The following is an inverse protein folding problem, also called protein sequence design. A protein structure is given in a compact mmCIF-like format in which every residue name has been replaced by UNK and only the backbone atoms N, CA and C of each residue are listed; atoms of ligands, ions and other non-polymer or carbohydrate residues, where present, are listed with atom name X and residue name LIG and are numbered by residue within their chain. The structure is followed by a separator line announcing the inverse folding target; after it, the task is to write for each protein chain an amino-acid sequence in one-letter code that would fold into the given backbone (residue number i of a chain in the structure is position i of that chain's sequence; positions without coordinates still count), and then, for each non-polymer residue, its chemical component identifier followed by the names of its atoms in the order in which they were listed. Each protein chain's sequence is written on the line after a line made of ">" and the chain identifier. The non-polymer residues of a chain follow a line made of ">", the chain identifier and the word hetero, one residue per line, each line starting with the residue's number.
data_IF_631561443711
#
_entry.id   IF_631561443711
#
_cell.length_a   1.000
_cell.length_b   1.000
_cell.length_c   1.000
_cell.angle_alpha   90.00
_cell.angle_beta   90.00
_cell.angle_gamma   90.00
#
_symmetry.space_group_name_H-M   'P 1'
#
loop_
_entity.id
_entity.type
_entity.pdbx_description
1 polymer ?
#
# COMPACT_ATOMS: atom_id res chain seq x y z
N UNK A 1 6.24 31.82 5.33
CA UNK A 1 6.48 30.76 6.42
C UNK A 1 5.08 30.93 6.72
N UNK A 2 4.53 29.75 7.66
CA UNK A 2 2.92 29.43 7.66
C UNK A 2 3.12 29.54 9.37
N UNK A 3 3.68 28.91 10.29
CA UNK A 3 3.48 28.86 11.75
C UNK A 3 5.04 29.01 11.77
N UNK A 4 5.70 30.13 13.38
CA UNK A 4 6.66 30.20 13.73
C UNK A 4 6.44 29.66 15.47
N UNK A 5 7.57 28.60 16.01
CA UNK A 5 7.23 28.35 17.24
C UNK A 5 8.23 28.66 17.68
N UNK A 6 8.76 29.46 18.77
CA UNK A 6 9.90 29.50 19.69
C UNK A 6 9.82 28.33 20.74
N UNK A 7 10.89 27.58 20.91
CA UNK A 7 11.13 26.63 21.83
C UNK A 7 12.40 27.28 22.74
N UNK A 8 12.00 27.46 24.15
CA UNK A 8 12.73 28.18 25.19
C UNK A 8 13.56 27.32 25.70
N UNK A 9 14.86 27.87 26.12
CA UNK A 9 16.24 26.77 26.45
C UNK A 9 15.76 26.07 27.81
N UNK A 10 14.30 26.52 28.95
CA UNK A 10 13.97 25.98 29.80
C UNK A 10 12.69 24.81 29.08
N UNK A 11 11.61 25.61 28.19
CA UNK A 11 11.20 23.97 27.84
C UNK A 11 11.72 23.43 27.11
N UNK A 12 13.26 23.61 26.82
CA UNK A 12 13.41 22.10 25.64
C UNK A 12 14.19 21.51 26.97
N UNK A 13 14.45 21.58 27.95
CA UNK A 13 14.70 21.23 28.99
C UNK A 13 14.06 20.18 30.19
N UNK A 14 13.17 20.61 30.21
CA UNK A 14 11.46 19.86 30.57
C UNK A 14 11.43 18.66 29.89
N UNK A 15 11.08 19.02 28.06
CA UNK A 15 10.77 18.32 27.06
C UNK A 15 12.17 17.18 27.51
N UNK A 16 13.33 17.53 27.62
CA UNK A 16 14.35 16.57 27.17
C UNK A 16 14.54 15.70 28.65
N UNK A 17 14.34 16.26 29.09
CA UNK A 17 14.00 15.52 30.95
C UNK A 17 13.17 14.44 30.86
N UNK A 18 11.98 14.82 30.39
CA UNK A 18 11.01 13.50 29.68
C UNK A 18 11.18 12.95 29.23
N UNK A 19 12.21 12.78 28.20
CA UNK A 19 13.09 11.68 27.55
C UNK A 19 13.68 10.59 27.99
N UNK A 20 15.05 11.59 28.45
CA UNK A 20 16.59 10.90 28.91
C UNK A 20 16.82 11.04 30.13
N UNK A 21 15.72 11.22 31.37
CA UNK A 21 16.28 11.15 32.61
C UNK A 21 17.39 12.52 33.25
N UNK A 22 17.72 12.11 34.10
CA UNK A 22 18.61 13.34 34.80
C UNK A 22 19.67 13.23 34.36
N UNK A 23 19.79 12.96 33.13
CA UNK A 23 21.38 13.02 32.82
C UNK A 23 22.05 14.55 32.50
N UNK A 24 21.39 15.53 32.68
CA UNK A 24 21.35 16.97 32.60
C UNK A 24 21.84 17.55 34.11
N UNK A 25 20.69 16.85 34.93
CA UNK A 25 21.13 17.57 36.51
C UNK A 25 22.56 17.64 36.88
N UNK A 26 23.53 17.02 35.96
CA UNK A 26 25.06 17.07 36.81
C UNK A 26 25.31 17.85 35.78
N UNK A 27 25.36 18.54 35.00
CA UNK A 27 25.37 20.21 34.47
C UNK A 27 24.82 20.89 35.10
N UNK A 28 25.20 21.62 36.16
CA UNK A 28 24.96 22.96 36.90
C UNK A 28 24.23 24.16 36.25
N UNK A 29 24.16 24.40 34.66
CA UNK A 29 23.58 24.98 34.19
C UNK A 29 22.84 24.37 33.00
N UNK A 30 21.86 24.71 32.50
CA UNK A 30 20.99 24.56 31.16
C UNK A 30 21.55 24.90 30.20
N UNK A 31 22.60 23.66 29.24
CA UNK A 31 23.40 23.65 28.00
C UNK A 31 22.43 24.05 26.72
N UNK A 32 21.26 23.85 26.89
CA UNK A 32 20.43 24.42 25.05
C UNK A 32 20.25 25.53 24.90
N UNK A 33 20.34 25.46 23.64
CA UNK A 33 20.26 26.85 23.12
C UNK A 33 18.40 27.22 22.72
N UNK A 34 17.89 28.43 22.44
CA UNK A 34 16.42 28.60 22.23
C UNK A 34 16.85 28.51 21.15
N UNK A 35 15.61 27.59 20.36
CA UNK A 35 15.45 26.80 18.52
C UNK A 35 13.81 27.61 18.46
N UNK A 36 14.30 27.97 17.02
CA UNK A 36 12.97 28.64 16.17
C UNK A 36 12.31 27.43 15.61
N UNK A 37 11.56 26.45 15.35
CA UNK A 37 10.78 25.56 14.13
C UNK A 37 9.95 26.66 13.68
N UNK A 38 10.45 26.85 11.92
CA UNK A 38 9.64 27.18 11.15
C UNK A 38 8.87 26.56 10.47
N UNK A 39 8.27 26.55 10.17
CA UNK A 39 6.85 25.70 8.93
C UNK A 39 7.03 26.51 8.47
N UNK A 40 7.32 25.79 6.33
CA UNK A 40 7.47 26.63 5.48
C UNK A 40 5.70 26.53 5.11
N UNK A 41 5.36 27.49 4.31
CA UNK A 41 4.28 27.67 3.58
C UNK A 41 4.06 26.88 2.24
N UNK A 42 5.13 26.41 1.76
CA UNK A 42 4.82 25.53 0.47
C UNK A 42 6.01 23.98 0.48
N UNK A 43 5.09 23.27 0.31
CA UNK A 43 5.67 21.69 0.37
C UNK A 43 7.03 21.63 -0.58
N UNK A 44 7.12 22.88 -1.45
CA UNK A 44 8.40 22.54 -2.22
C UNK A 44 9.82 22.63 -1.69
N UNK A 45 10.64 21.69 -1.80
CA UNK A 45 11.96 20.87 -1.55
C UNK A 45 12.87 22.29 -1.70
N UNK A 46 12.78 23.02 -3.57
CA UNK A 46 13.57 23.79 -3.99
C UNK A 46 12.93 25.74 -3.29
N UNK A 47 11.83 25.72 -2.81
CA UNK A 47 11.22 27.02 -2.04
C UNK A 47 12.10 27.29 -0.88
N UNK A 48 11.87 25.59 -0.15
CA UNK A 48 12.40 25.51 1.51
C UNK A 48 13.99 25.90 1.46
N UNK A 49 14.85 24.94 0.56
CA UNK A 49 16.19 25.51 0.22
C UNK A 49 16.29 26.61 0.46
N UNK A 50 16.17 27.57 -0.85
CA UNK A 50 16.42 28.80 -0.45
C UNK A 50 15.72 29.77 0.79
N UNK A 51 14.50 29.38 1.35
CA UNK A 51 14.35 30.00 3.05
C UNK A 51 15.40 29.59 4.27
N UNK A 52 16.23 28.59 3.50
CA UNK A 52 17.05 28.41 4.64
C UNK A 52 18.26 28.89 4.29
N UNK A 53 18.59 29.12 2.99
CA UNK A 53 20.15 29.88 3.14
C UNK A 53 19.66 31.01 2.97
N UNK A 54 18.44 31.99 2.89
CA UNK A 54 18.51 33.17 3.46
C UNK A 54 17.95 32.80 5.37
N UNK A 55 17.63 32.44 5.25
CA UNK A 55 17.27 31.82 7.36
C UNK A 55 19.15 32.36 8.31
N UNK A 56 20.22 31.22 7.25
CA UNK A 56 21.28 31.39 7.88
C UNK A 56 22.07 32.67 7.06
N UNK A 57 21.58 33.29 6.50
CA UNK A 57 22.56 34.63 6.70
C UNK A 57 21.99 35.97 7.26
N UNK A 58 21.21 35.32 8.36
CA UNK A 58 20.80 36.63 9.84
C UNK A 58 21.61 36.13 10.59
N UNK A 59 21.92 37.22 11.26
CA UNK A 59 23.35 37.16 11.85
C UNK A 59 23.06 36.81 13.52
N UNK A 60 21.28 36.69 13.76
CA UNK A 60 21.10 36.28 15.19
C UNK A 60 20.68 34.47 14.66
N UNK A 61 21.46 33.82 13.76
CA UNK A 61 21.14 32.27 13.50
C UNK A 61 22.48 32.06 13.85
N UNK A 62 22.24 30.95 14.74
CA UNK A 62 24.14 30.53 14.52
C UNK A 62 24.07 29.26 13.47
N UNK A 63 22.56 28.30 13.39
CA UNK A 63 22.65 27.38 13.10
C UNK A 63 21.28 27.15 12.43
N UNK A 64 21.04 27.09 11.09
CA UNK A 64 19.67 26.62 10.08
C UNK A 64 19.76 25.29 10.04
N UNK A 65 19.00 24.25 9.99
CA UNK A 65 19.02 22.93 9.41
C UNK A 65 17.63 22.95 8.68
N UNK A 66 17.69 22.37 7.66
CA UNK A 66 16.51 21.51 7.00
C UNK A 66 17.19 20.14 6.85
N UNK A 67 17.12 18.85 7.58
CA UNK A 67 17.03 18.00 6.88
C UNK A 67 16.48 17.02 6.65
N UNK A 68 16.29 17.75 5.48
CA UNK A 68 14.95 16.40 4.58
C UNK A 68 16.10 15.55 3.79
N UNK A 69 17.12 15.18 3.45
CA UNK A 69 18.07 14.88 2.95
C UNK A 69 17.95 12.87 3.32
N UNK A 70 17.60 12.88 4.05
CA UNK A 70 17.20 11.90 4.68
C UNK A 70 15.83 10.81 4.40
N UNK A 71 15.00 11.79 4.70
CA UNK A 71 13.34 11.68 4.66
C UNK A 71 13.86 11.43 2.55
N UNK A 72 13.97 11.99 2.11
CA UNK A 72 14.46 12.05 -0.02
C UNK A 72 14.91 11.18 0.52
N UNK A 73 15.49 9.96 1.14
CA UNK A 73 16.30 8.89 0.57
C UNK A 73 15.46 7.99 1.17
N UNK A 74 15.05 8.19 2.29
CA UNK A 74 13.83 6.99 2.21
C UNK A 74 12.67 7.04 1.23
N UNK A 75 11.94 8.03 1.14
CA UNK A 75 10.73 8.25 0.11
C UNK A 75 11.35 7.45 -1.07
N UNK A 76 12.67 7.74 -1.66
CA UNK A 76 13.26 7.09 -2.48
C UNK A 76 13.66 5.49 -2.54
N UNK A 77 13.44 4.75 -1.13
CA UNK A 77 13.76 3.41 -1.06
C UNK A 77 12.18 3.33 -1.07
N UNK A 78 11.35 3.99 -0.38
CA UNK A 78 9.62 3.14 -0.58
C UNK A 78 9.35 3.55 -1.88
N UNK A 79 9.93 4.22 -3.16
CA UNK A 79 9.13 4.30 -4.44
C UNK A 79 9.76 3.02 -4.76
N UNK A 80 11.18 2.33 -4.63
CA UNK A 80 11.76 1.32 -5.44
C UNK A 80 10.76 0.16 -4.93
N UNK A 81 10.20 -0.01 -4.07
CA UNK A 81 9.67 -1.08 -2.87
C UNK A 81 8.29 -1.04 -3.44
N UNK A 82 7.52 -0.02 -3.64
CA UNK A 82 6.40 -0.03 -4.33
C UNK A 82 5.88 -0.26 -5.59
N UNK A 83 7.42 0.03 -6.54
CA UNK A 83 7.47 -0.49 -7.82
C UNK A 83 7.73 -1.78 -7.67
N UNK A 84 8.73 -2.79 -7.16
CA UNK A 84 9.02 -3.76 -6.91
C UNK A 84 7.82 -4.84 -6.66
N UNK A 85 6.97 -4.44 -5.35
CA UNK A 85 5.27 -4.71 -5.69
C UNK A 85 4.42 -4.62 -6.43
N UNK A 86 4.52 -3.48 -7.31
CA UNK A 86 3.75 -3.59 -8.19
C UNK A 86 4.35 -4.46 -9.08
N UNK A 87 5.17 -4.61 -9.93
CA UNK A 87 6.09 -5.58 -10.76
C UNK A 87 5.69 -7.56 -9.78
N UNK A 88 5.44 -7.55 -8.84
CA UNK A 88 5.21 -8.76 -7.88
C UNK A 88 3.70 -8.91 -8.44
N UNK A 89 2.93 -7.78 -8.21
CA UNK A 89 1.12 -7.93 -8.24
C UNK A 89 1.17 -8.57 -9.92
N UNK A 90 1.85 -7.90 -10.74
CA UNK A 90 1.37 -7.99 -12.21
C UNK A 90 1.63 -9.48 -12.35
N UNK A 91 3.32 -10.28 -12.32
CA UNK A 91 3.20 -11.59 -12.20
C UNK A 91 2.60 -12.39 -11.32
N UNK A 92 2.09 -12.69 -10.19
CA UNK A 92 0.91 -12.91 -9.66
C UNK A 92 -0.09 -13.21 -10.33
N UNK A 93 -0.82 -11.49 -10.82
CA UNK A 93 -2.34 -11.96 -11.45
C UNK A 93 -2.04 -12.44 -12.81
N UNK A 94 -0.60 -12.50 -13.44
CA UNK A 94 -0.38 -13.50 -14.67
C UNK A 94 -0.73 -14.59 -14.39
N UNK A 95 -0.21 -15.31 -12.90
CA UNK A 95 0.12 -16.59 -12.46
C UNK A 95 -1.44 -17.30 -12.54
N UNK A 96 -1.96 -16.80 -11.92
CA UNK A 96 -3.70 -16.53 -11.53
C UNK A 96 -4.64 -16.95 -13.06
N UNK A 97 -4.08 -15.83 -13.40
CA UNK A 97 -4.49 -15.99 -15.37
C UNK A 97 -4.58 -17.64 -15.60
N UNK A 98 -3.34 -17.75 -15.67
CA UNK A 98 -2.64 -19.26 -16.53
C UNK A 98 -3.44 -20.45 -15.27
N UNK A 99 -3.23 -19.93 -14.35
CA UNK A 99 -3.92 -20.93 -13.24
C UNK A 99 -5.26 -21.36 -13.83
N UNK A 100 -6.33 -20.56 -13.86
CA UNK A 100 -7.83 -20.24 -14.24
C UNK A 100 -7.68 -21.11 -15.13
N UNK A 101 -7.53 -20.16 -16.32
CA UNK A 101 -7.29 -20.81 -17.56
C UNK A 101 -7.02 -21.70 -17.81
N UNK A 102 -5.67 -22.43 -17.62
CA UNK A 102 -5.53 -24.28 -17.42
C UNK A 102 -6.65 -25.06 -16.68
N UNK A 103 -7.62 -24.72 -15.68
CA UNK A 103 -8.36 -25.60 -15.32
C UNK A 103 -9.79 -25.40 -16.01
N UNK A 104 -10.12 -23.67 -16.44
CA UNK A 104 -11.35 -24.29 -16.92
C UNK A 104 -11.11 -24.89 -18.22
N UNK A 105 -9.79 -24.75 -19.13
CA UNK A 105 -9.41 -26.14 -20.13
C UNK A 105 -9.47 -27.27 -20.11
N UNK A 106 -9.14 -27.50 -18.94
CA UNK A 106 -9.11 -29.01 -18.19
C UNK A 106 -11.06 -29.53 -18.32
N UNK A 107 -11.54 -28.83 -18.07
CA UNK A 107 -13.08 -28.40 -17.38
C UNK A 107 -13.66 -29.05 -18.82
N UNK A 108 -13.14 -28.23 -19.51
CA UNK A 108 -13.70 -28.07 -21.50
C UNK A 108 -13.59 -29.34 -21.68
N UNK A 109 -12.36 -29.50 -21.41
CA UNK A 109 -12.25 -31.23 -22.52
C UNK A 109 -12.86 -32.35 -21.68
N UNK A 110 -13.08 -32.45 -20.55
CA UNK A 110 -13.71 -33.54 -19.78
C UNK A 110 -15.53 -33.55 -20.27
N UNK A 111 -15.71 -32.93 -20.33
CA UNK A 111 -17.09 -32.28 -20.72
C UNK A 111 -17.66 -31.96 -22.70
N UNK A 112 -16.56 -32.50 -23.28
CA UNK A 112 -16.58 -31.89 -24.82
C UNK A 112 -17.26 -32.55 -25.19
N UNK A 113 -17.96 -33.87 -24.87
CA UNK A 113 -19.01 -34.32 -25.81
C UNK A 113 -20.54 -33.86 -25.44
N UNK A 114 -20.31 -33.35 -24.24
CA UNK A 114 -21.79 -32.65 -23.45
C UNK A 114 -21.85 -31.41 -24.47
N UNK A 115 -21.03 -31.08 -24.35
CA UNK A 115 -20.74 -29.60 -25.04
C UNK A 115 -21.00 -29.47 -26.75
N UNK A 116 -20.90 -30.51 -27.64
CA UNK A 116 -20.94 -30.88 -28.54
C UNK A 116 -22.35 -31.35 -28.79
N UNK A 117 -23.07 -32.03 -28.30
CA UNK A 117 -24.25 -32.24 -28.12
C UNK A 117 -25.22 -31.12 -28.10
N UNK A 118 -24.54 -29.94 -27.05
CA UNK A 118 -25.41 -29.15 -26.83
C UNK A 118 -25.41 -28.17 -28.15
N UNK A 119 -24.47 -28.10 -28.66
CA UNK A 119 -23.83 -27.40 -29.81
C UNK A 119 -25.30 -27.73 -31.25
N UNK A 120 -25.20 -29.18 -31.12
CA UNK A 120 -25.81 -29.53 -32.23
C UNK A 120 -27.50 -29.25 -32.00
N UNK A 121 -27.68 -29.29 -30.99
CA UNK A 121 -28.92 -29.28 -29.99
C UNK A 121 -29.72 -27.10 -30.32
N UNK A 122 -28.42 -27.03 -30.88
CA UNK A 122 -28.94 -25.04 -30.98
C UNK A 122 -28.49 -24.33 -30.25
N UNK A 123 -27.63 -24.58 -28.61
CA UNK A 123 -27.42 -24.20 -27.83
C UNK A 123 -26.55 -23.11 -28.09
N UNK A 124 -26.67 -21.42 -27.77
CA UNK A 124 -25.58 -20.44 -28.12
C UNK A 124 -24.86 -20.53 -27.25
N UNK A 125 -23.46 -20.17 -27.84
CA UNK A 125 -21.84 -20.21 -27.37
C UNK A 125 -22.30 -18.92 -25.59
N UNK A 126 -22.86 -18.71 -26.03
CA UNK A 126 -23.10 -17.68 -24.11
C UNK A 126 -24.07 -18.27 -23.17
N UNK A 127 -24.90 -19.49 -23.45
CA UNK A 127 -25.03 -20.59 -22.71
C UNK A 127 -23.88 -21.24 -22.28
N UNK A 128 -22.89 -21.79 -23.06
CA UNK A 128 -22.45 -22.95 -22.62
C UNK A 128 -21.32 -21.99 -21.73
N UNK A 129 -21.20 -20.51 -22.35
CA UNK A 129 -19.55 -20.33 -21.35
C UNK A 129 -20.20 -19.88 -20.02
N UNK A 130 -21.61 -19.44 -19.90
CA UNK A 130 -22.31 -19.02 -18.36
C UNK A 130 -21.57 -19.96 -16.81
N UNK A 131 -21.53 -21.34 -17.00
CA UNK A 131 -20.96 -21.79 -15.70
C UNK A 131 -19.43 -21.76 -15.75
N UNK A 132 -18.66 -21.75 -16.44
CA UNK A 132 -17.53 -21.31 -16.35
C UNK A 132 -16.84 -19.61 -16.16
N UNK A 133 -17.91 -19.07 -16.87
CA UNK A 133 -17.72 -17.47 -16.22
C UNK A 133 -17.63 -17.55 -14.59
N UNK A 134 -19.29 -18.44 -14.20
CA UNK A 134 -19.53 -18.65 -12.58
C UNK A 134 -18.66 -19.31 -11.63
N UNK A 135 -17.44 -19.98 -12.24
CA UNK A 135 -16.01 -20.61 -11.99
C UNK A 135 -14.98 -19.49 -11.18
N UNK A 136 -15.19 -19.12 -12.40
CA UNK A 136 -14.08 -17.64 -12.60
C UNK A 136 -14.38 -16.61 -11.44
N UNK A 137 -15.60 -16.26 -11.28
CA UNK A 137 -15.79 -15.58 -10.56
C UNK A 137 -15.75 -15.61 -8.56
N UNK A 138 -16.56 -17.43 -8.59
CA UNK A 138 -16.15 -17.84 -7.56
C UNK A 138 -14.51 -18.50 -7.13
N UNK A 139 -13.71 -18.27 -7.71
CA UNK A 139 -11.98 -18.65 -7.51
C UNK A 139 -11.61 -17.05 -7.24
N UNK A 140 -12.43 -15.94 -7.96
CA UNK A 140 -11.65 -14.40 -7.76
C UNK A 140 -12.51 -13.90 -6.49
N UNK A 141 -13.37 -14.49 -6.06
CA UNK A 141 -14.10 -13.84 -4.87
C UNK A 141 -13.69 -14.49 -3.95
N UNK A 142 -13.32 -15.97 -3.27
CA UNK A 142 -12.62 -16.48 -2.42
C UNK A 142 -11.45 -16.18 -2.87
N UNK A 143 -10.62 -16.14 -3.56
CA UNK A 143 -9.23 -15.91 -3.89
C UNK A 143 -9.18 -14.01 -2.57
N UNK A 144 -9.69 -13.62 -3.42
CA UNK A 144 -9.75 -12.23 -2.77
C UNK A 144 -10.21 -11.76 -1.31
N UNK A 145 -11.23 -12.84 -0.85
CA UNK A 145 -11.85 -12.92 0.57
C UNK A 145 -10.88 -13.50 1.44
N UNK A 146 -10.00 -14.61 0.97
CA UNK A 146 -8.83 -14.72 1.48
C UNK A 146 -7.27 -14.01 1.97
N UNK A 147 -7.21 -13.24 0.72
CA UNK A 147 -6.03 -12.05 1.39
C UNK A 147 -6.41 -11.09 1.66
N UNK A 148 -7.86 -10.32 1.75
CA UNK A 148 -8.16 -9.19 2.64
C UNK A 148 -8.44 -9.95 4.19
N UNK A 149 -8.57 -11.41 4.30
CA UNK A 149 -8.77 -11.49 6.02
C UNK A 149 -7.34 -11.81 6.45
N UNK A 150 -6.37 -12.42 4.93
CA UNK A 150 -4.67 -12.73 5.62
C UNK A 150 -4.24 -10.83 6.12
N UNK A 151 -4.91 -9.52 5.13
CA UNK A 151 -4.17 -8.52 5.55
C UNK A 151 -4.77 -8.08 6.18
N UNK A 152 -6.34 -8.47 6.71
CA UNK A 152 -6.53 -7.47 7.78
C UNK A 152 -5.91 -8.18 8.99
N UNK A 153 -5.57 -9.12 9.04
CA UNK A 153 -5.04 -10.26 10.38
C UNK A 153 -3.70 -10.06 10.57
N UNK A 154 -3.03 -9.85 9.69
CA UNK A 154 -1.48 -9.30 9.78
C UNK A 154 -1.79 -7.33 9.91
N UNK A 155 -2.02 -6.79 9.49
CA UNK A 155 -2.53 -5.44 10.30
C UNK A 155 -2.36 -5.02 11.37
N UNK A 156 -4.18 -6.21 11.96
CA UNK A 156 -4.12 -6.48 13.15
C UNK A 156 -2.95 -6.95 14.45
N UNK A 157 -2.27 -7.75 14.15
CA UNK A 157 -0.84 -8.69 14.70
C UNK A 157 0.25 -7.24 14.53
N UNK A 158 -0.03 -6.07 13.73
CA UNK A 158 1.16 -5.18 13.90
C UNK A 158 0.50 -3.84 14.60
N UNK A 159 -0.69 -3.75 15.29
CA UNK A 159 -1.13 -2.69 16.04
C UNK A 159 -0.45 -2.97 17.64
N UNK A 160 -0.08 -4.12 18.23
CA UNK A 160 0.30 -4.01 19.38
C UNK A 160 1.58 -3.73 19.33
N UNK A 161 2.78 -4.25 18.36
CA UNK A 161 4.18 -3.32 18.56
C UNK A 161 4.19 -1.96 18.12
N UNK A 162 3.58 -1.55 17.02
CA UNK A 162 3.48 -0.20 16.58
C UNK A 162 2.81 0.26 17.70
N UNK A 163 1.71 0.04 18.56
CA UNK A 163 1.73 1.19 19.56
C UNK A 163 2.42 1.39 20.56
N UNK A 164 3.31 0.22 20.84
CA UNK A 164 4.75 0.47 21.90
C UNK A 164 5.48 1.36 21.36
N UNK A 165 5.43 1.83 19.77
CA UNK A 165 6.57 2.20 19.50
C UNK A 165 6.03 3.67 19.32
N UNK A 166 4.75 3.88 19.40
CA UNK A 166 3.83 5.36 19.30
C UNK A 166 4.04 6.02 20.50
N UNK A 167 4.42 5.34 21.75
CA UNK A 167 3.97 6.16 23.06
C UNK A 167 5.29 6.18 23.37
N UNK A 168 6.18 5.59 23.02
CA UNK A 168 7.58 6.30 22.99
C UNK A 168 8.13 7.53 22.26
N UNK A 169 7.39 7.86 21.56
CA UNK A 169 7.80 9.22 20.35
C UNK A 169 6.71 10.01 20.52
N UNK A 170 5.58 10.07 21.23
CA UNK A 170 4.95 10.64 21.29
C UNK A 170 3.92 11.43 19.66
N UNK A 171 3.96 10.83 19.36
CA UNK A 171 3.33 10.54 17.78
C UNK A 171 2.46 10.15 17.47
N UNK A 172 1.37 11.43 16.87
CA UNK A 172 -0.01 10.58 16.76
C UNK A 172 -0.32 9.75 15.21
N UNK A 173 0.42 8.49 15.13
CA UNK A 173 0.54 7.77 14.54
C UNK A 173 -1.03 6.74 14.41
N UNK A 174 -1.53 6.85 13.97
CA UNK A 174 -2.92 6.09 13.52
C UNK A 174 -2.28 5.37 12.68
N UNK A 175 -2.38 3.97 13.07
CA UNK A 175 -1.96 2.46 12.18
C UNK A 175 -3.09 2.42 11.53
N UNK A 176 -3.02 2.92 9.85
CA UNK A 176 -4.25 2.89 8.69
C UNK A 176 -4.39 1.08 8.77
N UNK A 177 -5.55 1.27 9.38
CA UNK A 177 -6.96 0.16 9.40
C UNK A 177 -7.02 0.07 7.70
N UNK A 178 -7.45 -1.30 7.41
CA UNK A 178 -7.88 -1.53 5.83
C UNK A 178 -9.43 -1.01 5.97
N UNK A 179 -9.27 0.32 5.76
CA UNK A 179 -10.54 0.91 5.35
C UNK A 179 -12.08 0.34 4.36
N UNK A 180 -13.07 0.96 4.25
CA UNK A 180 -14.27 0.04 3.17
C UNK A 180 -13.40 0.00 2.00
N UNK A 181 -13.07 1.43 1.65
CA UNK A 181 -12.63 1.68 0.61
C UNK A 181 -11.58 0.69 -0.63
N UNK A 182 -10.35 0.34 0.56
CA UNK A 182 -9.62 -0.78 -0.21
C UNK A 182 -9.73 -1.84 0.26
N UNK A 183 -10.78 -2.38 1.11
CA UNK A 183 -11.27 -3.46 1.30
C UNK A 183 -11.50 -4.13 0.13
N UNK A 184 -13.08 -2.49 -0.48
CA UNK A 184 -14.03 -3.33 -2.05
C UNK A 184 -12.81 -3.04 -2.89
N UNK A 185 -11.29 -2.46 -3.05
CA UNK A 185 -11.08 -2.33 -4.23
C UNK A 185 -10.52 -3.38 -4.23
N UNK A 186 -9.82 -4.66 -3.27
CA UNK A 186 -9.32 -5.83 -3.24
C UNK A 186 -9.97 -7.11 -3.70
N UNK A 187 -11.47 -6.94 -3.23
CA UNK A 187 -12.42 -7.65 -3.61
C UNK A 187 -12.58 -7.58 -5.23
N UNK A 188 -13.00 -6.09 -5.94
CA UNK A 188 -13.25 -6.26 -6.94
C UNK A 188 -11.94 -6.48 -8.10
N UNK A 189 -11.04 -6.48 -7.61
CA UNK A 189 -9.98 -6.55 -8.12
C UNK A 189 -9.76 -7.77 -8.71
N UNK A 190 -9.98 -8.68 -7.52
CA UNK A 190 -9.53 -10.24 -7.59
C UNK A 190 -10.75 -10.96 -8.40
N UNK A 191 -11.86 -10.51 -7.93
CA UNK A 191 -13.44 -10.69 -8.76
C UNK A 191 -13.13 -10.61 -10.00
N UNK A 192 -12.63 -9.57 -10.45
CA UNK A 192 -11.90 -9.11 -11.90
C UNK A 192 -11.08 -9.81 -12.61
N UNK A 193 -10.16 -10.12 -12.34
CA UNK A 193 -9.09 -11.21 -12.48
C UNK A 193 -9.49 -12.72 -12.36
N UNK A 194 -10.10 -13.15 -12.00
CA UNK A 194 -11.06 -14.73 -11.68
C UNK A 194 -12.22 -14.28 -13.22
N UNK A 195 -12.75 -13.71 -13.44
CA UNK A 195 -13.38 -13.11 -14.23
C UNK A 195 -12.91 -12.91 -15.85
N UNK A 196 -11.64 -11.94 -15.94
CA UNK A 196 -11.02 -11.97 -17.00
C UNK A 196 -9.94 -13.03 -17.30
N UNK A 197 -9.94 -13.96 -16.06
CA UNK A 197 -9.07 -15.41 -16.97
C UNK A 197 -9.99 -16.44 -16.96
N UNK A 198 -10.85 -16.41 -16.74
CA UNK A 198 -12.18 -17.59 -17.06
C UNK A 198 -12.97 -16.98 -18.48
N UNK A 199 -13.29 -15.89 -19.05
CA UNK A 199 -13.47 -15.35 -20.12
C UNK A 199 -12.39 -15.74 -21.37
N UNK A 200 -11.48 -15.30 -20.99
CA UNK A 200 -9.90 -15.40 -21.75
C UNK A 200 -10.05 -17.07 -22.73
N UNK A 201 -9.67 -17.38 -20.90
CA UNK A 201 -9.79 -19.26 -21.79
C UNK A 201 -11.06 -19.86 -22.43
N UNK A 202 -12.16 -19.39 -21.78
CA UNK A 202 -13.79 -20.12 -22.77
C UNK A 202 -13.58 -19.43 -23.85
N UNK A 203 -13.09 -18.27 -24.30
CA UNK A 203 -13.21 -17.81 -25.51
C UNK A 203 -12.44 -18.31 -26.64
N UNK A 204 -10.94 -18.29 -25.97
CA UNK A 204 -10.21 -19.62 -26.74
C UNK A 204 -10.56 -21.08 -27.45
N UNK A 205 -11.15 -21.78 -25.84
CA UNK A 205 -10.98 -22.96 -26.11
C UNK A 205 -12.36 -23.05 -26.88
N UNK A 206 -13.53 -22.77 -26.57
CA UNK A 206 -14.60 -22.71 -27.19
C UNK A 206 -15.10 -22.33 -28.89
N UNK A 207 -14.38 -22.04 -29.09
CA UNK A 207 -13.75 -21.41 -30.97
C UNK A 207 -13.11 -23.02 -31.37
N UNK A 208 -12.36 -23.66 -30.64
CA UNK A 208 -11.91 -24.77 -30.93
C UNK A 208 -12.83 -25.72 -31.32
N UNK A 209 -13.86 -25.88 -30.58
CA UNK A 209 -15.03 -27.47 -30.89
C UNK A 209 -15.70 -26.35 -31.86
N UNK A 210 -15.34 -26.46 -32.79
CA UNK A 210 -16.65 -26.79 -33.70
C UNK A 210 -16.77 -28.13 -34.43
N UNK A 211 -18.49 -28.45 -34.60
CA UNK A 211 -18.78 -29.48 -35.02
C UNK A 211 -18.38 -29.93 -36.98
N UNK A 212 -17.83 -31.17 -37.32
CA UNK A 212 -17.80 -31.45 -37.94
C UNK A 212 -18.86 -32.25 -39.21
#
# INVERSE_FOLDING_TARGET
>A
ISNVRLITPADALKEYQTFSGDALQVLGENPLPAVLVVQPASNDNAINQVLLEKLQELTEVDVAQFDMLWAKRLFAMLKIVQHGTLLLAILLSLAVLLIVGNSIRLTIQSRREEIEINKLVGATDAFIRRPFLYTGFWYGLLGSLIAWLLVSLSLWSLQTPVRNLTELYYSQFELITLGIFPSLTLLTIGISLGLIGAWLSVNKHLRDIQPR
#
